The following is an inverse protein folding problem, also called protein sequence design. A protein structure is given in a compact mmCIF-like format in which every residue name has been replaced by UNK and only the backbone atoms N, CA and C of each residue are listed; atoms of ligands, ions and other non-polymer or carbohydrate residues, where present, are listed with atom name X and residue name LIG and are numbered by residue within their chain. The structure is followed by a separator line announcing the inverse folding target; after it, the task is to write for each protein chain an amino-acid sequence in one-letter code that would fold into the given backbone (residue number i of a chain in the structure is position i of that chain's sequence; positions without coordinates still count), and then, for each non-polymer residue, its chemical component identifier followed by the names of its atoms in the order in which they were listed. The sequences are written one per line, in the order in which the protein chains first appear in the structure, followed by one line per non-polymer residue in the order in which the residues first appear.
data_IF_847377539878
#
_entry.id   IF_847377539878
#
_cell.length_a   1.000
_cell.length_b   1.000
_cell.length_c   1.000
_cell.angle_alpha   90.00
_cell.angle_beta   90.00
_cell.angle_gamma   90.00
#
_symmetry.space_group_name_H-M   'P 1'
#
loop_
_entity.id
_entity.type
_entity.pdbx_description
1 polymer ?
#
# COMPACT_ATOMS: atom_id res chain seq x y z
N UNK A 1 -30.85 4.09 21.64
CA UNK A 1 -31.16 2.85 22.37
C UNK A 1 -29.28 2.76 21.47
N UNK A 2 -28.56 1.60 22.05
CA UNK A 2 -27.43 1.62 22.28
C UNK A 2 -27.27 0.76 21.26
N UNK A 3 -26.24 0.86 20.18
CA UNK A 3 -25.75 0.36 18.75
C UNK A 3 -24.95 -1.58 19.79
N UNK A 4 -25.07 -2.29 19.02
CA UNK A 4 -24.57 -3.94 19.34
C UNK A 4 -23.02 -3.75 19.51
N UNK A 5 -22.45 -3.88 20.92
CA UNK A 5 -20.98 -4.04 20.71
C UNK A 5 -20.14 -4.75 19.30
N UNK A 6 -18.95 -4.37 18.97
CA UNK A 6 -18.18 -4.88 17.94
C UNK A 6 -17.92 -6.48 18.71
N UNK A 7 -18.01 -7.91 17.67
CA UNK A 7 -18.59 -9.20 18.31
C UNK A 7 -16.57 -9.07 17.54
N UNK A 8 -16.26 -8.61 16.15
CA UNK A 8 -14.65 -8.76 15.61
C UNK A 8 -13.77 -7.88 16.31
N UNK A 9 -12.64 -9.27 17.47
CA UNK A 9 -11.55 -8.48 17.59
C UNK A 9 -10.76 -8.13 16.32
N UNK A 10 -10.34 -6.83 16.64
CA UNK A 10 -9.51 -5.63 15.47
C UNK A 10 -7.97 -5.63 16.20
N UNK A 11 -7.04 -6.44 15.41
CA UNK A 11 -5.89 -5.99 15.49
C UNK A 11 -4.92 -5.70 14.39
N UNK A 12 -4.35 -3.84 14.57
CA UNK A 12 -4.55 -3.85 15.98
C UNK A 12 -6.04 -2.43 16.36
N UNK A 13 -6.12 -2.62 17.22
CA UNK A 13 -7.66 -2.20 17.21
C UNK A 13 -8.88 -0.72 17.06
N UNK A 14 -7.87 0.00 17.38
CA UNK A 14 -7.94 1.62 17.27
C UNK A 14 -6.99 2.73 15.91
N UNK A 15 -6.13 1.89 16.14
CA UNK A 15 -5.30 3.29 15.18
C UNK A 15 -4.38 1.69 14.24
N UNK A 16 -4.47 2.64 12.74
CA UNK A 16 -3.72 1.90 11.73
C UNK A 16 -2.40 2.81 11.27
N UNK A 17 -1.27 2.25 11.51
CA UNK A 17 -0.29 3.01 11.05
C UNK A 17 0.38 2.92 9.61
N UNK A 18 0.32 3.97 9.40
CA UNK A 18 1.13 4.05 8.30
C UNK A 18 2.58 4.65 8.07
N UNK A 19 3.68 3.48 7.93
CA UNK A 19 5.34 4.18 7.98
C UNK A 19 5.64 4.66 6.72
N UNK A 20 5.89 6.04 6.39
CA UNK A 20 6.45 6.07 5.26
C UNK A 20 8.08 5.69 4.74
N UNK A 21 8.27 5.98 3.56
CA UNK A 21 8.01 6.98 3.19
C UNK A 21 7.01 6.87 2.23
N UNK A 22 5.82 8.10 1.93
CA UNK A 22 4.80 8.17 1.04
C UNK A 22 4.91 8.14 -0.07
N UNK A 23 5.98 8.48 -0.50
CA UNK A 23 6.47 8.55 -2.10
C UNK A 23 5.90 7.21 -2.81
N UNK A 24 5.84 5.95 -1.93
CA UNK A 24 5.70 4.45 -2.58
C UNK A 24 4.21 4.26 -2.25
N UNK A 25 3.45 2.77 -2.77
CA UNK A 25 2.81 2.14 -1.55
C UNK A 25 3.54 1.55 -0.46
N UNK A 26 2.36 1.96 0.60
CA UNK A 26 2.53 1.66 1.92
C UNK A 26 1.33 0.53 2.11
N UNK A 27 1.90 -0.01 2.52
CA UNK A 27 1.26 -1.50 3.42
C UNK A 27 1.39 -1.71 4.59
N UNK A 28 0.00 -1.77 5.54
CA UNK A 28 -0.22 -1.99 6.76
C UNK A 28 -1.68 -2.92 6.91
N UNK A 29 -1.32 -3.90 7.81
CA UNK A 29 -1.97 -5.38 7.87
C UNK A 29 -2.90 -4.84 9.29
N UNK A 30 -4.61 -5.81 8.80
CA UNK A 30 -5.55 -5.14 9.95
C UNK A 30 -6.22 -6.82 10.06
N UNK A 31 -5.88 -7.19 11.19
CA UNK A 31 -6.69 -8.71 11.86
C UNK A 31 -7.76 -8.72 12.29
N UNK A 32 -8.63 -9.60 11.36
CA UNK A 32 -10.04 -9.57 12.14
C UNK A 32 -10.34 -10.83 12.13
N UNK A 33 -10.49 -10.80 13.77
CA UNK A 33 -10.66 -12.48 14.72
C UNK A 33 -12.20 -12.61 14.66
N UNK A 34 -12.76 -13.41 14.57
CA UNK A 34 -14.27 -13.68 15.05
C UNK A 34 -14.33 -14.61 16.17
N UNK A 35 -14.31 -14.33 17.45
CA UNK A 35 -14.09 -15.11 18.77
C UNK A 35 -16.16 -15.60 18.70
N UNK A 36 -17.01 -15.84 18.27
CA UNK A 36 -18.10 -16.20 18.21
C UNK A 36 -18.24 -17.20 17.46
N UNK A 37 -19.38 -18.25 17.61
CA UNK A 37 -19.85 -19.24 17.24
C UNK A 37 -20.43 -19.29 15.97
N UNK A 38 -20.69 -17.94 15.37
CA UNK A 38 -21.90 -17.30 14.15
C UNK A 38 -20.73 -16.93 13.20
N UNK A 39 -21.09 -17.58 11.88
CA UNK A 39 -20.35 -16.89 10.48
C UNK A 39 -21.03 -15.31 10.87
N UNK A 40 -19.44 -14.28 10.36
CA UNK A 40 -20.13 -12.39 10.91
C UNK A 40 -19.41 -12.37 8.96
N UNK A 41 -20.28 -11.46 8.77
CA UNK A 41 -19.69 -10.58 7.21
C UNK A 41 -19.50 -9.02 7.79
N UNK A 42 -18.18 -9.07 7.11
CA UNK A 42 -17.55 -7.46 7.26
C UNK A 42 -17.62 -6.71 6.20
N UNK A 43 -17.21 -5.84 6.35
CA UNK A 43 -17.23 -4.85 5.11
C UNK A 43 -16.37 -3.29 5.75
N UNK A 44 -15.53 -2.64 4.94
CA UNK A 44 -14.40 -1.92 4.93
C UNK A 44 -14.95 -0.66 4.39
N UNK A 45 -15.16 0.50 4.93
CA UNK A 45 -15.19 1.80 4.64
C UNK A 45 -14.18 2.43 4.72
N UNK A 46 -13.97 4.00 4.41
CA UNK A 46 -13.33 4.53 4.20
C UNK A 46 -13.50 6.38 4.42
N UNK A 47 -13.17 6.96 4.68
CA UNK A 47 -12.98 8.44 4.24
C UNK A 47 -12.13 9.01 3.20
N UNK A 48 -11.29 8.59 2.88
CA UNK A 48 -10.78 8.27 1.65
C UNK A 48 -10.36 7.29 0.67
N UNK A 49 -11.29 6.84 0.26
CA UNK A 49 -11.34 5.56 -0.83
C UNK A 49 -10.68 5.56 -1.94
N UNK A 50 -9.94 6.54 -2.93
CA UNK A 50 -9.36 7.23 -3.49
C UNK A 50 -7.87 7.15 -3.40
N UNK A 51 -7.36 7.18 -2.03
CA UNK A 51 -6.25 6.86 -1.49
C UNK A 51 -5.78 5.57 -0.97
N UNK A 52 -6.86 4.53 -0.41
CA UNK A 52 -6.86 3.56 0.33
C UNK A 52 -7.00 2.30 -0.92
N UNK A 53 -6.36 1.31 -1.09
CA UNK A 53 -6.88 -0.07 -1.49
C UNK A 53 -7.16 -0.77 -0.46
N UNK A 54 -7.90 -1.59 -0.16
CA UNK A 54 -7.86 -2.39 0.39
C UNK A 54 -8.37 -4.24 -0.02
N UNK A 55 -7.74 -5.08 0.81
CA UNK A 55 -7.72 -6.03 0.01
C UNK A 55 -7.52 -7.36 1.20
N UNK A 56 -8.72 -8.29 1.27
CA UNK A 56 -10.39 -8.22 1.10
C UNK A 56 -11.01 -6.95 1.71
N UNK A 57 -11.84 -6.33 0.63
CA UNK A 57 -12.63 -4.76 1.22
C UNK A 57 -14.15 -5.68 2.24
N UNK A 58 -14.86 -6.60 1.36
CA UNK A 58 -15.75 -7.57 2.28
C UNK A 58 -15.60 -8.63 2.24
N UNK A 59 -16.13 -9.54 3.11
CA UNK A 59 -16.00 -11.23 2.87
C UNK A 59 -16.82 -11.43 4.26
N UNK A 60 -16.99 -13.11 4.35
CA UNK A 60 -17.25 -13.56 5.60
C UNK A 60 -15.94 -14.29 6.18
N UNK A 61 -16.47 -14.17 7.80
CA UNK A 61 -15.23 -14.78 8.42
C UNK A 61 -16.15 -16.10 9.38
N UNK A 62 -15.55 -16.95 9.12
CA UNK A 62 -16.08 -18.39 10.14
C UNK A 62 -15.88 -18.26 11.52
N UNK A 63 -16.70 -19.22 12.13
CA UNK A 63 -16.24 -18.89 13.46
C UNK A 63 -15.25 -19.31 13.99
N UNK A 64 -14.98 -18.88 15.12
CA UNK A 64 -12.91 -18.71 15.31
C UNK A 64 -12.35 -18.47 14.68
N UNK A 65 -12.52 -18.21 13.31
CA UNK A 65 -11.52 -17.92 12.08
C UNK A 65 -11.23 -16.64 12.24
N UNK A 66 -9.95 -16.28 11.69
CA UNK A 66 -9.09 -14.63 11.51
C UNK A 66 -9.22 -14.93 9.94
N UNK A 67 -9.14 -13.28 9.44
CA UNK A 67 -9.29 -12.87 8.83
C UNK A 67 -7.80 -11.60 8.76
N UNK A 68 -7.02 -11.81 7.56
CA UNK A 68 -5.89 -10.47 7.33
C UNK A 68 -6.34 -9.55 6.45
N UNK A 69 -6.90 -8.61 6.28
CA UNK A 69 -6.79 -7.30 5.88
C UNK A 69 -5.76 -6.47 5.72
N UNK A 70 -5.27 -6.65 3.89
CA UNK A 70 -4.08 -5.50 3.55
C UNK A 70 -4.84 -4.43 2.90
N UNK A 71 -4.45 -3.04 4.11
CA UNK A 71 -4.77 -1.91 3.39
C UNK A 71 -3.59 -1.25 2.90
N UNK A 72 -3.39 -0.98 2.06
CA UNK A 72 -2.44 -0.53 0.84
C UNK A 72 -3.00 1.12 0.91
N UNK A 73 -2.08 1.81 1.37
CA UNK A 73 -2.07 3.48 1.06
C UNK A 73 -1.38 3.96 -0.10
N UNK A 74 -1.98 3.97 -0.69
CA UNK A 74 -1.29 4.89 -2.29
C UNK A 74 -0.40 6.13 -2.70
N UNK A 75 1.11 6.30 -3.11
CA UNK A 75 1.45 7.77 -2.84
C UNK A 75 0.89 8.91 -2.69
N UNK A 76 1.26 9.74 -2.22
CA UNK A 76 0.49 10.83 -2.23
C UNK A 76 0.98 11.99 -1.68
N UNK A 77 1.31 12.84 -2.07
CA UNK A 77 2.05 14.29 -1.38
C UNK A 77 1.79 14.38 -0.09
N UNK A 78 1.99 13.85 0.94
CA UNK A 78 2.16 14.33 2.12
C UNK A 78 2.67 15.50 2.73
N UNK A 79 1.62 16.38 3.04
CA UNK A 79 1.28 17.76 3.84
C UNK A 79 1.79 17.38 5.15
N UNK A 80 2.48 17.98 6.27
CA UNK A 80 2.26 17.97 7.38
C UNK A 80 1.51 18.53 8.24
N UNK A 81 1.61 20.19 7.46
CA UNK A 81 -0.05 20.83 7.68
C UNK A 81 -0.87 19.87 7.55
N UNK A 82 -1.05 19.08 6.54
CA UNK A 82 -2.25 18.56 6.40
C UNK A 82 -3.03 17.66 7.37
N UNK A 83 -3.49 18.14 8.18
CA UNK A 83 -3.78 16.85 9.14
C UNK A 83 -5.47 15.77 8.67
N UNK A 84 -4.48 15.30 7.93
CA UNK A 84 -5.54 13.87 6.94
C UNK A 84 -5.81 12.99 8.37
N UNK A 85 -7.04 13.34 8.71
CA UNK A 85 -7.35 11.99 9.92
C UNK A 85 -8.43 11.35 8.91
N UNK A 86 -7.78 10.70 8.00
CA UNK A 86 -8.59 9.52 7.56
C UNK A 86 -9.02 8.17 8.61
N UNK A 87 -9.99 8.21 8.68
CA UNK A 87 -10.72 7.09 9.00
C UNK A 87 -11.18 5.54 7.97
N UNK A 88 -10.80 4.10 8.97
CA UNK A 88 -11.48 3.39 8.49
C UNK A 88 -12.73 2.85 9.59
N UNK A 89 -13.41 2.49 8.53
CA UNK A 89 -14.81 1.87 9.22
C UNK A 89 -15.30 0.36 9.10
N UNK A 90 -14.71 -0.32 10.13
CA UNK A 90 -15.18 -1.71 9.97
C UNK A 90 -16.51 -2.22 10.33
N UNK A 91 -17.43 -2.13 9.09
CA UNK A 91 -18.88 -2.52 9.12
C UNK A 91 -19.31 -4.59 9.95
N UNK A 92 -19.24 -4.60 10.60
CA UNK A 92 -19.99 -6.17 10.84
C UNK A 92 -21.66 -6.39 11.14
N UNK A 93 -21.99 -7.58 10.44
CA UNK A 93 -23.10 -8.46 10.95
C UNK A 93 -22.74 -9.79 10.96
N UNK A 94 -23.98 -10.35 11.69
CA UNK A 94 -24.44 -11.45 11.65
C UNK A 94 -24.76 -12.40 10.69
N UNK A 95 -23.75 -12.94 9.99
CA UNK A 95 -24.39 -14.07 8.79
C UNK A 95 -25.28 -14.55 8.89
N UNK A 96 -26.87 -14.40 8.16
CA UNK A 96 -27.98 -15.70 8.27
C UNK A 96 -27.35 -16.97 7.79
N UNK A 97 -28.19 -17.73 8.55
CA UNK A 97 -27.79 -19.48 7.66
C UNK A 97 -27.90 -19.28 6.30
N UNK A 98 -28.98 -18.70 6.32
CA UNK A 98 -29.84 -18.75 4.68
C UNK A 98 -29.17 -18.08 3.72
N UNK A 99 -27.72 -17.16 4.05
CA UNK A 99 -27.55 -15.93 3.10
C UNK A 99 -26.54 -16.62 2.00
N UNK A 100 -26.78 -16.56 0.76
CA UNK A 100 -26.00 -16.95 -0.46
C UNK A 100 -25.93 -15.37 -0.91
N UNK A 101 -26.35 -14.51 -0.71
CA UNK A 101 -25.95 -12.95 -1.41
C UNK A 101 -25.68 -11.84 -0.39
N UNK A 102 -24.31 -11.31 -0.64
CA UNK A 102 -23.67 -10.73 0.62
C UNK A 102 -24.39 -9.13 0.10
N UNK A 103 -25.03 -9.21 -1.04
CA UNK A 103 -25.52 -7.38 -1.13
C UNK A 103 -27.01 -7.33 -0.75
N UNK A 104 -27.82 -8.15 -0.77
CA UNK A 104 -29.17 -8.57 -0.11
C UNK A 104 -28.87 -7.98 1.38
N UNK A 105 -28.35 -8.78 2.01
CA UNK A 105 -27.72 -8.77 3.37
C UNK A 105 -27.83 -7.44 3.86
N UNK A 106 -26.89 -6.69 3.49
CA UNK A 106 -26.49 -5.22 3.13
C UNK A 106 -27.61 -4.29 3.39
N UNK A 107 -28.69 -5.01 2.22
CA UNK A 107 -29.72 -3.69 1.86
C UNK A 107 -30.71 -4.26 3.00
N UNK A 108 -31.43 -5.70 3.40
CA UNK A 108 -32.05 -5.84 4.63
C UNK A 108 -31.65 -5.71 6.41
N UNK A 109 -30.17 -5.40 6.33
CA UNK A 109 -29.54 -5.48 7.66
C UNK A 109 -30.62 -4.59 7.96
N UNK A 110 -30.81 -3.97 8.85
CA UNK A 110 -31.44 -3.00 10.57
C UNK A 110 -30.22 -2.29 10.73
N UNK A 111 -30.57 -0.94 10.92
CA UNK A 111 -29.09 -0.42 11.61
C UNK A 111 -28.92 -0.45 13.27
N UNK A 112 -29.83 -1.29 13.98
CA UNK A 112 -29.35 -1.91 15.14
C UNK A 112 -29.00 -3.51 15.04
N UNK A 113 -28.96 -4.26 13.90
CA UNK A 113 -28.28 -5.42 13.64
C UNK A 113 -26.20 -4.36 13.31
N UNK A 114 -26.41 -3.34 12.72
CA UNK A 114 -25.26 -3.31 12.41
C UNK A 114 -24.12 -2.54 13.45
N UNK A 115 -23.20 -3.84 13.53
CA UNK A 115 -22.03 -3.53 14.88
C UNK A 115 -21.17 -2.40 13.49
N UNK A 116 -20.44 -1.38 14.26
CA UNK A 116 -19.13 -0.37 13.33
C UNK A 116 -17.95 -0.29 14.26
N UNK A 117 -16.85 -0.53 14.21
CA UNK A 117 -15.81 -0.18 14.62
C UNK A 117 -14.86 1.01 14.24
N UNK A 118 -14.49 1.53 14.37
CA UNK A 118 -13.46 2.78 13.92
C UNK A 118 -12.25 2.87 14.21
N UNK A 119 -11.57 3.00 12.99
CA UNK A 119 -9.86 2.85 13.20
C UNK A 119 -9.28 4.05 12.76
N UNK A 120 -8.31 5.07 13.28
CA UNK A 120 -7.80 6.46 13.23
C UNK A 120 -6.89 5.83 11.83
N UNK A 121 -6.05 6.55 11.50
CA UNK A 121 -5.04 6.37 10.38
C UNK A 121 -3.74 7.11 11.27
N UNK A 122 -2.60 6.55 11.38
CA UNK A 122 -1.53 7.75 11.95
C UNK A 122 -0.54 7.19 10.87
N UNK A 123 0.18 8.14 10.37
CA UNK A 123 0.85 8.58 9.61
C UNK A 123 2.38 8.82 10.26
N UNK A 124 3.23 7.80 10.37
CA UNK A 124 4.55 7.85 10.63
C UNK A 124 5.58 8.26 9.75
N UNK A 125 6.12 9.03 9.40
CA UNK A 125 7.47 9.32 8.91
C UNK A 125 8.47 8.80 9.40
N UNK A 126 9.53 7.92 8.93
CA UNK A 126 10.92 7.60 9.70
C UNK A 126 11.65 8.58 9.77
N UNK A 127 11.44 9.14 10.93
CA UNK A 127 12.64 10.05 11.73
C UNK A 127 13.91 8.91 11.28
N UNK A 128 14.89 9.79 10.40
CA UNK A 128 16.48 9.18 10.34
C UNK A 128 17.34 8.65 11.68
N UNK A 129 16.84 8.28 12.49
CA UNK A 129 16.77 7.79 14.03
C UNK A 129 16.35 6.25 14.38
N UNK A 130 15.49 5.64 13.37
CA UNK A 130 15.43 4.15 13.13
C UNK A 130 15.87 3.56 12.25
N UNK A 131 17.48 3.20 13.04
CA UNK A 131 18.45 2.50 12.68
C UNK A 131 18.62 1.27 13.37
N UNK A 132 18.24 1.13 14.48
CA UNK A 132 18.83 -0.07 15.52
C UNK A 132 17.28 -1.20 15.54
N UNK A 133 17.37 -2.74 15.13
CA UNK A 133 17.61 -3.74 15.18
C UNK A 133 16.51 -4.74 13.78
N UNK A 134 18.02 -4.86 12.94
CA UNK A 134 17.78 -6.30 12.93
C UNK A 134 19.50 -6.72 12.42
N UNK A 135 19.96 -7.20 13.49
CA UNK A 135 21.38 -7.20 13.65
C UNK A 135 21.97 -9.07 13.51
N UNK A 136 21.85 -9.33 12.08
CA UNK A 136 22.81 -10.95 11.82
C UNK A 136 22.55 -11.31 10.37
N UNK A 137 23.59 -11.19 9.60
CA UNK A 137 25.09 -10.82 9.47
C UNK A 137 25.73 -11.34 8.41
N UNK A 138 26.23 -10.88 7.58
CA UNK A 138 27.01 -11.46 6.99
C UNK A 138 27.79 -10.03 6.12
N UNK A 139 28.74 -9.75 7.04
CA UNK A 139 30.55 -8.94 6.81
C UNK A 139 30.63 -9.34 5.20
N UNK A 140 31.37 -8.12 4.84
CA UNK A 140 32.52 -7.72 4.16
C UNK A 140 32.51 -6.23 3.79
N UNK A 141 33.70 -5.73 4.45
CA UNK A 141 33.59 -4.12 4.82
C UNK A 141 34.17 -3.40 4.04
N UNK A 142 34.28 -1.85 4.22
CA UNK A 142 34.50 -0.87 3.00
C UNK A 142 36.03 -0.70 2.66
N UNK A 143 36.31 -0.18 1.69
CA UNK A 143 37.60 0.89 1.94
C UNK A 143 37.01 1.68 0.45
N UNK A 144 36.93 3.50 1.27
CA UNK A 144 37.32 4.79 0.66
C UNK A 144 38.61 5.05 0.87
N UNK A 145 39.68 5.38 0.64
CA UNK A 145 40.33 6.84 0.39
C UNK A 145 41.03 7.37 -1.10
N UNK A 146 40.57 8.28 -0.77
CA UNK A 146 41.71 9.93 -1.18
C UNK A 146 42.63 10.01 -1.91
N UNK A 147 42.96 11.16 -2.65
CA UNK A 147 43.81 11.90 -3.31
C UNK A 147 44.87 11.64 -3.84
N UNK A 148 45.58 11.90 -4.77
CA UNK A 148 45.47 13.46 -5.58
C UNK A 148 46.44 13.00 -7.08
N UNK A 149 46.39 14.52 -8.04
CA UNK A 149 46.67 14.26 -9.23
C UNK A 149 48.29 14.45 -9.55
N UNK A 150 48.54 14.10 -10.33
CA UNK A 150 49.97 14.25 -11.18
C UNK A 150 49.52 13.87 -12.20
N UNK A 151 50.30 14.96 -13.08
CA UNK A 151 50.03 15.53 -14.87
C UNK A 151 51.87 14.62 -15.06
N UNK A 152 51.51 13.74 -15.80
CA UNK A 152 53.25 13.96 -16.58
C UNK A 152 52.31 13.30 -17.90
N UNK A 153 52.98 14.16 -19.00
CA UNK A 153 52.69 13.94 -20.36
C UNK A 153 54.04 13.16 -21.01
N UNK A 154 52.96 11.57 -22.05
CA UNK A 154 54.02 11.76 -23.46
C UNK A 154 53.16 10.82 -24.27
N UNK A 155 52.84 11.72 -24.91
CA UNK A 155 51.74 10.61 -25.98
C UNK A 155 52.69 9.46 -26.77
N UNK A 156 52.09 8.88 -28.05
CA UNK A 156 51.30 8.94 -28.74
C UNK A 156 50.11 7.64 -29.05
N UNK A 157 49.65 7.80 -30.32
CA UNK A 157 48.05 7.36 -30.11
C UNK A 157 47.19 6.20 -30.06
N UNK A 158 46.47 6.04 -29.73
CA UNK A 158 45.17 5.18 -30.75
C UNK A 158 43.79 5.08 -29.82
N UNK A 159 43.28 5.80 -30.96
CA UNK A 159 41.70 6.29 -30.73
C UNK A 159 40.99 4.92 -31.28
N UNK A 160 40.64 4.34 -29.68
CA UNK A 160 39.44 3.43 -30.00
C UNK A 160 38.44 3.96 -30.68
N UNK A 161 38.86 4.36 -31.84
CA UNK A 161 36.97 4.56 -32.72
C UNK A 161 36.35 3.34 -32.81
N UNK A 162 35.43 3.23 -31.53
CA UNK A 162 34.58 2.39 -32.07
C UNK A 162 33.56 3.60 -33.21
N UNK A 163 33.31 2.34 -34.13
CA UNK A 163 32.52 2.68 -35.67
C UNK A 163 31.75 3.95 -35.45
N UNK A 164 31.69 5.17 -35.74
CA UNK A 164 30.62 6.13 -36.11
C UNK A 164 29.38 5.64 -36.08
N UNK A 165 29.18 4.65 -36.84
CA UNK A 165 28.07 4.28 -37.09
C UNK A 165 27.55 2.94 -36.27
N UNK A 166 28.56 2.08 -35.54
CA UNK A 166 27.92 1.75 -34.03
C UNK A 166 27.51 2.83 -33.05
N UNK A 167 28.18 3.73 -32.53
CA UNK A 167 27.58 4.69 -31.76
C UNK A 167 26.54 5.14 -32.14
N UNK A 168 26.28 5.38 -34.09
CA UNK A 168 24.89 5.96 -34.04
C UNK A 168 23.65 5.16 -33.93
N UNK A 169 24.14 3.47 -34.22
CA UNK A 169 23.29 2.25 -33.96
C UNK A 169 22.67 2.25 -32.25
N UNK A 170 24.11 2.53 -31.28
CA UNK A 170 23.42 2.34 -29.90
C UNK A 170 22.54 3.83 -29.92
N UNK A 171 22.56 4.76 -30.06
CA UNK A 171 22.35 5.83 -29.91
C UNK A 171 20.36 6.15 -30.15
N UNK A 172 20.34 5.47 -31.24
CA UNK A 172 18.98 4.75 -32.42
C UNK A 172 18.40 4.31 -31.11
N UNK A 173 19.15 2.96 -30.89
CA UNK A 173 18.77 2.22 -29.94
C UNK A 173 18.43 2.57 -28.12
N UNK A 174 19.28 3.41 -27.64
CA UNK A 174 19.17 3.99 -26.38
C UNK A 174 17.41 5.39 -26.95
N UNK A 175 17.53 5.86 -27.70
CA UNK A 175 16.35 6.56 -27.75
C UNK A 175 15.34 6.11 -28.13
N UNK A 176 15.14 4.95 -28.89
CA UNK A 176 13.89 3.58 -29.00
C UNK A 176 13.46 3.74 -27.33
N UNK A 177 14.88 2.48 -26.58
CA UNK A 177 14.64 2.17 -25.51
C UNK A 177 14.04 3.05 -24.36
N UNK A 178 14.41 4.62 -24.44
CA UNK A 178 13.92 5.72 -23.96
C UNK A 178 12.41 5.87 -23.45
N UNK A 179 12.13 6.03 -25.28
CA UNK A 179 10.64 6.62 -25.72
C UNK A 179 9.85 5.16 -25.28
N UNK A 180 9.96 3.37 -25.33
CA UNK A 180 9.40 2.36 -24.71
C UNK A 180 9.48 2.67 -23.26
N UNK A 181 9.95 2.72 -22.55
CA UNK A 181 10.44 3.55 -21.05
C UNK A 181 9.44 4.51 -20.58
N UNK A 182 9.36 5.34 -21.37
CA UNK A 182 8.22 6.57 -20.86
C UNK A 182 6.56 6.35 -21.34
N UNK A 183 6.50 5.22 -22.46
CA UNK A 183 5.04 4.76 -23.21
C UNK A 183 4.74 4.01 -21.78
N UNK A 184 5.38 2.96 -21.41
CA UNK A 184 5.56 1.78 -20.46
C UNK A 184 5.02 2.50 -18.91
N UNK A 185 5.72 3.67 -19.02
CA UNK A 185 6.07 4.03 -17.02
C UNK A 185 4.22 4.86 -17.48
N UNK A 186 3.50 5.56 -18.61
CA UNK A 186 2.37 6.51 -19.18
C UNK A 186 1.60 5.26 -18.60
N UNK A 187 1.57 4.39 -19.25
CA UNK A 187 0.72 2.89 -19.40
C UNK A 187 0.48 2.35 -17.90
N UNK A 188 1.69 2.55 -17.20
CA UNK A 188 1.44 1.58 -15.71
C UNK A 188 0.56 2.85 -15.22
N UNK A 189 0.85 4.49 -15.09
CA UNK A 189 -0.01 5.63 -15.01
C UNK A 189 -1.32 5.53 -14.85
N UNK A 190 -1.38 4.89 -16.09
CA UNK A 190 -3.22 4.96 -16.32
C UNK A 190 -3.57 3.70 -15.78
N UNK A 191 -2.92 2.65 -15.63
CA UNK A 191 -3.58 1.76 -15.33
C UNK A 191 -3.47 1.79 -13.40
N UNK A 192 -2.78 2.42 -12.92
CA UNK A 192 -2.83 2.40 -11.03
C UNK A 192 -4.27 3.57 -11.08
N UNK A 193 -4.26 4.89 -11.98
CA UNK A 193 -5.56 5.62 -11.79
C UNK A 193 -6.42 4.52 -12.04
N UNK A 194 -7.01 3.67 -13.03
CA UNK A 194 -7.97 2.93 -13.30
C UNK A 194 -7.90 1.84 -12.32
N UNK A 195 -7.37 1.09 -11.54
CA UNK A 195 -7.20 0.29 -10.46
C UNK A 195 -7.84 1.45 -9.31
N UNK A 196 -7.08 2.40 -9.30
CA UNK A 196 -7.55 3.52 -7.51
C UNK A 196 -9.30 3.53 -7.97
N UNK A 197 -9.52 3.81 -9.41
CA UNK A 197 -10.81 4.61 -9.30
C UNK A 197 -11.88 3.16 -8.71
N UNK A 198 -11.38 2.14 -9.23
CA UNK A 198 -11.88 0.90 -9.19
C UNK A 198 -11.97 0.47 -7.46
N UNK A 199 -11.31 0.27 -7.04
CA UNK A 199 -11.18 0.39 -5.39
C UNK A 199 -11.59 1.05 -5.14
N UNK A 200 -11.55 2.45 -5.38
CA UNK A 200 -12.54 3.76 -4.42
C UNK A 200 -13.99 3.24 -4.83
N UNK A 201 -14.45 2.86 -5.69
CA UNK A 201 -15.96 2.34 -5.75
C UNK A 201 -16.16 1.14 -4.88
N UNK A 202 -15.48 0.17 -4.56
CA UNK A 202 -15.30 -1.12 -3.61
C UNK A 202 -15.73 -0.69 -2.39
N UNK A 203 -15.41 0.54 -2.26
CA UNK A 203 -14.59 0.74 -0.48
C UNK A 203 -15.99 1.99 -0.35
N UNK A 204 -16.29 2.56 -1.12
CA UNK A 204 -17.50 3.50 -1.08
C UNK A 204 -18.75 3.19 -0.99
N UNK A 205 -19.71 2.30 -1.80
CA UNK A 205 -20.64 1.52 -1.77
C UNK A 205 -21.06 0.50 -0.46
#
# INVERSE_FOLDING_TARGET
MSKLDQVLILDPPSDLRFKGPFTDVVTTNLKLKNPSDRRVCFKVKTTAPRRYCVRPNSGVIDAGAAVNISVMLQPFDYDPNEKSKHKFMVQTIFAPPNVSDMDSLWKDAKPDDLMDSKLRCVFELPSENDKVNDVEATKAAPMMNSVKPEATAAAVPVAASLDDTEIKKVLEKCKRLQSEMNKLAEENRQLKVRWVDRCSIYISN
#
